data_IF_639352126666
#
_entry.id   IF_639352126666
#
_cell.length_a   1.000
_cell.length_b   1.000
_cell.length_c   1.000
_cell.angle_alpha   90.00
_cell.angle_beta   90.00
_cell.angle_gamma   90.00
#
_symmetry.space_group_name_H-M   'P 1'
#
loop_
_entity.id
_entity.type
_entity.pdbx_description
1 polymer ?
#
# COMPACT_ATOMS: atom_id res chain seq x y z
N UNK A 1 8.47 -17.90 -3.34
CA UNK A 1 7.43 -17.95 -2.61
C UNK A 1 6.27 -16.64 -2.68
N UNK A 2 7.37 -15.36 -2.30
CA UNK A 2 6.84 -13.90 -2.15
C UNK A 2 5.78 -13.62 -3.82
N UNK A 3 5.86 -13.91 -4.66
CA UNK A 3 4.93 -13.82 -6.10
C UNK A 3 3.52 -14.09 -5.68
N UNK A 4 3.96 -15.67 -5.22
CA UNK A 4 2.70 -16.31 -5.23
C UNK A 4 1.83 -15.42 -3.91
N UNK A 5 2.61 -15.11 -2.72
CA UNK A 5 1.31 -14.75 -2.13
C UNK A 5 1.04 -13.54 -1.98
N UNK A 6 1.83 -12.77 -3.09
CA UNK A 6 1.87 -11.20 -3.54
C UNK A 6 0.11 -11.27 -4.41
N UNK A 7 0.08 -12.08 -5.17
CA UNK A 7 -1.15 -12.40 -6.13
C UNK A 7 -2.47 -12.82 -4.94
N UNK A 8 -2.24 -14.15 -3.66
CA UNK A 8 -2.94 -13.90 -3.52
C UNK A 8 -3.38 -12.95 -2.44
N UNK A 9 -2.72 -12.12 -1.89
CA UNK A 9 -3.18 -11.03 -1.32
C UNK A 9 -3.98 -9.66 -2.45
N UNK A 10 -3.35 -9.57 -3.21
CA UNK A 10 -4.06 -9.09 -4.13
C UNK A 10 -5.66 -8.97 -4.60
N UNK A 11 -5.65 -10.31 -4.66
CA UNK A 11 -7.32 -11.30 -5.09
C UNK A 11 -8.55 -10.96 -3.93
N UNK A 12 -7.48 -11.27 -3.03
CA UNK A 12 -8.35 -11.06 -1.59
C UNK A 12 -8.99 -9.74 -1.47
N UNK A 13 -7.93 -9.09 -1.70
CA UNK A 13 -8.08 -7.32 -1.28
C UNK A 13 -9.23 -7.09 -2.15
N UNK A 14 -8.87 -7.50 -3.36
CA UNK A 14 -9.87 -6.94 -4.56
C UNK A 14 -11.49 -7.61 -4.13
N UNK A 15 -11.29 -9.21 -3.68
CA UNK A 15 -12.60 -9.82 -3.77
C UNK A 15 -13.38 -9.11 -1.83
N UNK A 16 -12.85 -8.66 -1.27
CA UNK A 16 -13.11 -7.25 0.11
C UNK A 16 -13.92 -6.33 -0.32
N UNK A 17 -13.07 -5.88 -1.71
CA UNK A 17 -13.25 -4.50 -2.23
C UNK A 17 -14.55 -4.41 -2.83
N UNK A 18 -14.56 -5.13 -3.45
CA UNK A 18 -16.10 -5.33 -4.39
C UNK A 18 -17.44 -5.99 -3.65
N UNK A 19 -17.13 -6.79 -2.85
CA UNK A 19 -17.80 -7.64 -2.33
C UNK A 19 -18.44 -6.86 -0.93
N UNK A 20 -17.57 -5.32 -0.33
CA UNK A 20 -18.26 -4.62 0.38
C UNK A 20 -18.09 -3.25 0.41
N UNK A 21 -16.99 -2.62 -0.15
CA UNK A 21 -16.58 -1.69 -0.24
C UNK A 21 -17.41 -1.01 -1.75
N UNK A 22 -17.43 -1.52 -2.53
CA UNK A 22 -18.37 -0.71 -4.04
C UNK A 22 -19.77 -1.08 -3.47
N UNK A 23 -20.24 -1.82 -2.59
CA UNK A 23 -21.75 -1.16 -2.42
C UNK A 23 -21.89 -0.49 -1.54
N UNK A 24 -21.39 0.05 -0.66
CA UNK A 24 -21.79 1.00 0.66
C UNK A 24 -20.65 2.70 -0.04
N UNK A 25 -19.52 2.33 -1.29
CA UNK A 25 -19.72 3.75 -2.29
C UNK A 25 -21.14 3.75 -3.08
N UNK A 26 -21.55 2.40 -3.55
CA UNK A 26 -22.44 3.10 -4.78
C UNK A 26 -23.80 3.50 -3.53
N UNK A 27 -24.03 3.09 -2.24
CA UNK A 27 -25.17 3.84 -1.76
C UNK A 27 -24.64 5.03 -1.22
N UNK A 28 -23.59 4.78 -1.01
CA UNK A 28 -23.02 6.78 -0.33
C UNK A 28 -23.34 7.86 -1.56
N UNK A 29 -22.91 7.24 -2.98
CA UNK A 29 -22.90 8.68 -4.23
C UNK A 29 -24.48 8.57 -4.19
N UNK A 30 -25.10 7.63 -4.19
CA UNK A 30 -26.97 7.48 -4.87
C UNK A 30 -26.99 7.19 -6.15
N UNK A 31 -25.59 6.58 -7.07
CA UNK A 31 -25.96 6.26 -8.30
C UNK A 31 -25.96 5.05 -8.54
N UNK A 32 -26.51 4.70 -9.20
CA UNK A 32 -26.55 3.22 -10.13
C UNK A 32 -25.60 3.52 -11.08
N UNK A 33 -25.05 4.40 -11.41
CA UNK A 33 -23.88 4.41 -11.81
C UNK A 33 -23.99 6.44 -13.13
N UNK A 34 -25.17 6.82 -12.67
CA UNK A 34 -25.30 8.15 -13.17
C UNK A 34 -25.22 9.21 -12.00
N UNK A 35 -23.47 9.91 -12.00
CA UNK A 35 -23.72 11.05 -11.31
C UNK A 35 -23.76 12.05 -13.24
N UNK A 36 -24.83 12.52 -13.54
CA UNK A 36 -25.27 12.97 -14.62
C UNK A 36 -24.10 12.72 -15.82
N UNK A 37 -24.53 11.85 -16.27
CA UNK A 37 -23.41 11.74 -17.38
C UNK A 37 -23.45 13.19 -18.11
N UNK A 38 -21.78 13.63 -17.90
CA UNK A 38 -21.64 15.17 -19.25
C UNK A 38 -21.27 15.21 -20.02
N UNK A 39 -22.32 15.14 -21.29
CA UNK A 39 -22.06 14.37 -22.82
C UNK A 39 -21.14 15.59 -23.02
N UNK A 40 -19.87 15.95 -23.19
CA UNK A 40 -19.17 17.20 -23.85
C UNK A 40 -18.75 16.53 -25.12
N UNK A 41 -18.95 17.22 -26.30
CA UNK A 41 -19.00 16.53 -27.83
C UNK A 41 -19.25 15.57 -28.16
N UNK A 42 -20.71 14.85 -27.45
CA UNK A 42 -20.93 13.71 -27.59
C UNK A 42 -20.60 12.28 -27.01
N UNK A 43 -19.34 12.59 -26.14
CA UNK A 43 -18.66 11.70 -25.40
C UNK A 43 -19.30 11.49 -23.92
N UNK A 44 -19.59 10.56 -23.31
CA UNK A 44 -20.31 10.28 -21.92
C UNK A 44 -18.91 10.17 -21.03
N UNK A 45 -19.04 11.21 -20.21
CA UNK A 45 -17.87 11.46 -18.93
C UNK A 45 -18.18 10.71 -17.61
N UNK A 46 -18.42 9.53 -17.36
CA UNK A 46 -18.90 9.18 -16.14
C UNK A 46 -17.99 9.66 -14.82
N UNK A 47 -18.14 10.68 -14.42
CA UNK A 47 -17.27 11.34 -13.26
C UNK A 47 -17.85 10.36 -12.09
N UNK A 48 -19.17 9.63 -11.96
CA UNK A 48 -19.00 8.72 -10.87
C UNK A 48 -18.42 7.38 -10.38
N UNK A 49 -17.52 6.99 -12.05
CA UNK A 49 -16.94 5.93 -12.00
C UNK A 49 -15.68 6.16 -11.69
N UNK A 50 -15.06 7.77 -11.78
CA UNK A 50 -14.09 8.29 -11.45
C UNK A 50 -13.65 8.82 -9.91
N UNK A 51 -15.08 9.14 -9.39
CA UNK A 51 -15.29 9.12 -7.64
C UNK A 51 -15.22 8.16 -7.27
N UNK A 52 -15.89 6.91 -7.73
CA UNK A 52 -15.86 5.72 -7.55
C UNK A 52 -14.47 4.64 -7.32
N UNK A 53 -13.74 5.11 -8.03
CA UNK A 53 -12.64 4.75 -8.18
C UNK A 53 -11.54 4.78 -7.55
N UNK A 54 -11.44 6.47 -6.94
CA UNK A 54 -10.54 6.98 -5.92
C UNK A 54 -10.97 6.46 -4.73
N UNK A 55 -12.43 6.53 -4.30
CA UNK A 55 -12.67 6.00 -2.73
C UNK A 55 -11.63 4.71 -3.14
N UNK A 56 -12.80 4.16 -3.71
CA UNK A 56 -11.95 2.48 -3.60
C UNK A 56 -10.16 2.55 -3.39
N UNK A 57 -9.26 3.06 -4.21
CA UNK A 57 -8.01 3.40 -4.60
C UNK A 57 -7.70 3.86 -2.91
N UNK A 58 -8.28 4.82 -2.00
CA UNK A 58 -8.15 5.12 -1.00
C UNK A 58 -8.19 4.22 0.10
N UNK A 59 -9.54 3.38 0.16
CA UNK A 59 -9.31 2.26 0.54
C UNK A 59 -8.42 1.37 1.01
N UNK A 60 -7.92 0.74 -0.30
CA UNK A 60 -6.75 -0.18 -0.36
C UNK A 60 -5.71 0.45 0.12
N UNK A 61 -5.08 1.85 -0.16
CA UNK A 61 -4.03 2.41 0.42
C UNK A 61 -4.03 2.38 2.00
N UNK A 62 -4.99 2.63 2.81
CA UNK A 62 -5.18 2.51 4.03
C UNK A 62 -5.42 1.10 4.49
N UNK A 63 -5.81 0.26 4.27
CA UNK A 63 -5.67 -1.81 4.52
C UNK A 63 -4.61 -1.62 4.32
N UNK A 64 -3.32 -1.35 3.19
CA UNK A 64 -2.05 -1.55 3.42
C UNK A 64 -1.57 -1.13 4.11
N UNK A 65 -1.67 0.54 4.29
CA UNK A 65 -0.83 1.22 5.43
C UNK A 65 -1.47 0.51 6.55
N UNK A 66 -2.12 0.30 7.36
CA UNK A 66 -2.78 -0.30 8.40
C UNK A 66 -2.46 -1.89 8.59
N UNK A 67 -2.31 -2.46 7.29
CA UNK A 67 -1.76 -4.13 7.78
C UNK A 67 -0.26 -4.74 7.40
N UNK A 68 0.74 -3.86 6.59
CA UNK A 68 2.26 -3.96 6.68
C UNK A 68 2.80 -2.58 6.96
N UNK A 69 2.17 -1.29 6.83
CA UNK A 69 2.90 0.11 6.41
C UNK A 69 3.28 0.08 8.66
N UNK A 70 2.22 0.35 9.10
CA UNK A 70 2.48 0.63 10.59
C UNK A 70 2.39 -0.62 11.30
N UNK A 71 2.73 -1.95 11.49
CA UNK A 71 3.47 -3.01 11.98
C UNK A 71 3.99 -2.97 11.81
N UNK A 72 5.31 -2.97 10.39
CA UNK A 72 6.43 -3.03 10.25
C UNK A 72 7.31 -1.72 11.02
N UNK A 73 6.58 -0.39 10.40
CA UNK A 73 6.78 0.81 11.26
C UNK A 73 7.39 0.26 12.93
N UNK A 74 6.26 -0.09 13.29
CA UNK A 74 6.00 -0.52 14.42
C UNK A 74 7.32 -1.63 15.20
N UNK A 75 7.20 -2.56 14.46
CA UNK A 75 8.41 -3.18 15.21
C UNK A 75 9.97 -2.68 14.67
N UNK A 76 9.95 -2.18 13.18
CA UNK A 76 11.15 -1.42 13.03
C UNK A 76 11.68 -0.24 13.99
N UNK A 77 10.54 0.39 14.85
CA UNK A 77 10.75 1.21 16.04
C UNK A 77 11.04 0.69 17.35
N UNK A 78 11.32 -0.51 17.39
CA UNK A 78 10.91 -1.70 18.78
C UNK A 78 12.36 -2.40 18.57
N UNK A 79 12.36 -2.95 17.83
CA UNK A 79 13.40 -3.57 17.24
C UNK A 79 14.85 -3.14 16.43
N UNK A 80 15.75 -2.48 16.46
CA UNK A 80 16.39 -2.67 15.25
C UNK A 80 16.20 -3.90 14.31
N UNK A 81 15.24 -3.85 13.45
CA UNK A 81 15.61 -4.62 12.58
C UNK A 81 16.26 -5.06 12.14
N UNK A 82 17.64 -5.88 12.22
CA UNK A 82 18.79 -5.70 11.59
C UNK A 82 18.38 -6.07 10.08
N UNK A 83 18.75 -4.68 9.47
CA UNK A 83 18.75 -4.42 7.95
C UNK A 83 19.98 -5.59 7.76
N UNK A 84 19.14 -6.88 7.34
CA UNK A 84 19.04 -8.09 6.71
C UNK A 84 20.53 -7.70 6.06
N UNK A 85 21.46 -8.48 6.40
CA UNK A 85 22.94 -8.40 5.87
C UNK A 85 24.26 -8.13 6.81
N UNK A 86 23.77 -8.15 8.22
CA UNK A 86 24.52 -7.51 9.31
C UNK A 86 25.85 -8.18 9.25
N UNK A 87 26.64 -9.24 8.65
CA UNK A 87 27.58 -9.37 8.36
C UNK A 87 28.36 -8.33 7.78
N UNK A 88 27.74 -7.77 6.45
CA UNK A 88 28.55 -6.38 5.93
C UNK A 88 28.35 -5.11 6.56
N UNK A 89 27.42 -5.14 7.72
CA UNK A 89 27.41 -3.78 8.23
C UNK A 89 28.35 -3.92 9.32
N UNK A 90 28.43 -5.02 9.91
CA UNK A 90 29.56 -5.68 11.15
C UNK A 90 30.41 -5.25 10.61
N UNK A 91 31.00 -6.23 9.38
CA UNK A 91 31.97 -6.08 8.71
C UNK A 91 32.76 -4.76 8.44
N UNK A 92 31.38 -3.53 8.35
CA UNK A 92 32.11 -1.95 7.73
C UNK A 92 32.07 -1.30 8.90
N UNK A 93 31.50 -2.00 10.14
CA UNK A 93 31.80 -1.23 11.62
C UNK A 93 32.89 -1.47 11.85
N UNK A 94 33.51 -2.98 12.07
CA UNK A 94 34.64 -3.33 12.07
C UNK A 94 35.86 -2.83 11.78
N UNK A 95 35.90 -2.29 9.86
CA UNK A 95 36.75 -2.00 9.11
C UNK A 95 37.06 -0.12 9.47
N UNK A 96 35.63 0.52 9.72
CA UNK A 96 35.66 1.73 10.29
C UNK A 96 36.38 1.92 11.89
N UNK A 97 36.08 1.24 12.81
CA UNK A 97 37.01 1.09 13.99
C UNK A 97 38.33 0.76 13.88
N UNK A 98 38.91 -0.27 12.67
CA UNK A 98 39.84 -0.47 12.85
C UNK A 98 40.69 0.88 11.89
N UNK A 99 40.13 2.12 11.39
CA UNK A 99 41.00 2.92 10.88
C UNK A 99 41.00 4.02 11.44
N UNK A 100 39.75 3.96 12.71
CA UNK A 100 39.46 4.99 13.38
C UNK A 100 40.88 4.89 14.51
N UNK A 101 41.70 3.64 15.09
CA UNK A 101 42.94 3.31 15.62
C UNK A 101 44.06 4.04 15.21
N UNK A 102 44.70 4.78 15.97
CA UNK A 102 45.97 5.73 15.43
C UNK A 102 46.83 4.30 15.57
N UNK A 103 47.71 3.67 14.16
CA UNK A 103 48.80 2.89 14.58
C UNK A 103 49.60 3.62 15.13
N UNK A 104 50.33 2.88 16.34
CA UNK A 104 51.66 2.94 17.25
C UNK A 104 52.80 3.50 16.25
#
# INVERSE_FOLDING_TARGET
>A
MGVVAGVAFVTLAEAFTVGLVAPFVRIILGTDGAAEDFVVAGQVFDISLVVAAIITFAIELLVIYFVFVVPINRFRARRAFDTGSDEHVELLREIRDLMKEPRP
#
